data_IF_999410571701
#
_entry.id   IF_999410571701
#
_cell.length_a   1.000
_cell.length_b   1.000
_cell.length_c   1.000
_cell.angle_alpha   90.00
_cell.angle_beta   90.00
_cell.angle_gamma   90.00
#
_symmetry.space_group_name_H-M   'P 1'
#
loop_
_entity.id
_entity.type
_entity.pdbx_description
1 polymer ?
#
# COMPACT_ATOMS: atom_id res chain seq x y z
N UNK A 1 21.38 -8.09 -19.56
CA UNK A 1 20.80 -7.23 -18.79
C UNK A 1 19.48 -8.22 -17.57
N UNK A 2 19.38 -7.78 -16.41
CA UNK A 2 18.81 -8.12 -15.18
C UNK A 2 17.40 -8.29 -15.45
N UNK A 3 16.78 -9.53 -14.72
CA UNK A 3 15.03 -9.75 -15.18
C UNK A 3 14.40 -8.59 -14.70
N UNK A 4 13.15 -8.33 -14.80
CA UNK A 4 11.97 -7.80 -13.72
C UNK A 4 12.08 -8.35 -12.54
N UNK A 5 11.99 -10.09 -12.62
CA UNK A 5 12.47 -10.29 -11.58
C UNK A 5 13.24 -10.81 -10.43
N UNK A 6 14.27 -9.68 -10.54
CA UNK A 6 15.28 -9.49 -10.06
C UNK A 6 15.12 -8.01 -9.30
N UNK A 7 13.98 -7.42 -9.80
CA UNK A 7 13.91 -6.27 -9.00
C UNK A 7 13.55 -6.56 -6.96
N UNK A 8 14.27 -6.08 -6.51
CA UNK A 8 13.88 -6.25 -4.83
C UNK A 8 12.99 -5.80 -4.90
N UNK A 9 12.90 -4.47 -5.44
CA UNK A 9 11.89 -3.48 -4.39
C UNK A 9 10.32 -4.16 -4.60
N UNK A 10 10.13 -4.60 -5.76
CA UNK A 10 8.85 -5.65 -6.26
C UNK A 10 9.08 -6.96 -5.32
N UNK A 11 9.91 -7.47 -5.05
CA UNK A 11 9.56 -8.66 -4.06
C UNK A 11 9.82 -7.94 -2.35
N UNK A 12 10.00 -7.37 -1.88
CA UNK A 12 9.74 -6.57 -0.80
C UNK A 12 8.24 -6.14 -0.48
N UNK A 13 7.64 -5.91 -1.81
CA UNK A 13 6.60 -5.43 -1.34
C UNK A 13 5.39 -6.65 -1.55
N UNK A 14 5.80 -7.36 -2.61
CA UNK A 14 5.08 -8.75 -2.78
C UNK A 14 5.08 -9.42 -1.06
N UNK A 15 6.23 -9.66 -0.68
CA UNK A 15 6.52 -10.15 0.96
C UNK A 15 5.56 -9.58 2.07
N UNK A 16 5.46 -7.82 1.97
CA UNK A 16 4.05 -7.17 2.63
C UNK A 16 2.50 -8.03 2.71
N UNK A 17 2.85 -8.70 1.87
CA UNK A 17 1.19 -9.43 2.02
C UNK A 17 1.16 -9.95 2.84
N UNK A 18 1.95 -10.32 3.65
CA UNK A 18 1.87 -11.21 5.15
C UNK A 18 1.33 -10.36 6.21
N UNK A 19 1.49 -8.83 6.35
CA UNK A 19 1.34 -7.46 7.06
C UNK A 19 -0.76 -7.77 6.63
N UNK A 20 -1.10 -8.51 6.04
CA UNK A 20 -2.66 -8.30 5.73
C UNK A 20 -3.44 -8.81 6.87
N UNK A 21 -3.19 -10.67 6.98
CA UNK A 21 -3.82 -11.35 7.87
C UNK A 21 -4.34 -10.50 9.47
N UNK A 22 -2.81 -9.95 9.79
CA UNK A 22 -2.58 -9.63 11.03
C UNK A 22 -2.94 -7.72 10.98
N UNK A 23 -3.03 -7.13 10.10
CA UNK A 23 -3.65 -6.05 10.03
C UNK A 23 -5.05 -5.96 10.10
N UNK A 24 -5.55 -7.19 9.37
CA UNK A 24 -7.08 -7.53 9.41
C UNK A 24 -8.04 -8.30 10.52
N UNK A 25 -6.92 -8.76 11.59
CA UNK A 25 -6.99 -9.41 12.70
C UNK A 25 -7.23 -8.46 14.00
N UNK A 26 -6.79 -7.20 13.29
CA UNK A 26 -6.36 -5.84 14.44
C UNK A 26 -7.64 -5.47 14.33
N UNK A 27 -7.79 -5.01 13.17
CA UNK A 27 -8.95 -4.21 12.37
C UNK A 27 -10.60 -4.91 13.07
N UNK A 28 -10.38 -6.16 12.77
CA UNK A 28 -11.33 -6.61 14.07
C UNK A 28 -11.44 -6.67 15.31
N UNK A 29 -10.25 -7.02 16.06
CA UNK A 29 -10.78 -6.13 17.36
C UNK A 29 -10.73 -4.56 17.98
N UNK A 30 -10.81 -3.93 17.23
CA UNK A 30 -11.10 -2.71 17.17
C UNK A 30 -12.02 -2.54 16.65
N UNK A 31 -12.82 -3.15 15.81
CA UNK A 31 -14.78 -3.11 15.63
C UNK A 31 -14.87 -3.70 16.61
N UNK A 32 -14.66 -4.62 17.73
CA UNK A 32 -15.12 -5.30 18.49
C UNK A 32 -15.41 -4.60 19.91
N UNK A 33 -14.30 -3.71 20.10
CA UNK A 33 -14.22 -2.37 21.56
C UNK A 33 -15.35 -1.54 21.41
N UNK A 34 -15.92 -1.72 22.46
CA UNK A 34 -16.92 -0.46 22.85
C UNK A 34 -18.56 -0.83 22.17
N UNK A 35 -19.59 -0.18 22.72
CA UNK A 35 -20.97 -0.39 21.79
C UNK A 35 -21.03 0.52 20.75
N UNK A 36 -21.65 -0.38 19.74
CA UNK A 36 -21.70 -0.09 18.20
C UNK A 36 -22.53 1.61 18.47
N UNK A 37 -22.20 2.01 17.65
CA UNK A 37 -23.17 3.35 17.35
C UNK A 37 -23.87 2.61 15.99
N UNK A 38 -24.51 3.52 14.90
CA UNK A 38 -25.53 3.18 14.20
C UNK A 38 -24.55 2.53 12.84
N UNK A 39 -24.84 1.87 12.18
CA UNK A 39 -23.68 1.23 11.45
C UNK A 39 -24.25 2.65 9.78
N UNK A 40 -24.91 3.29 9.64
CA UNK A 40 -24.93 4.56 9.31
C UNK A 40 -24.13 5.70 9.11
N UNK A 41 -23.06 5.12 10.82
CA UNK A 41 -22.24 5.89 10.56
C UNK A 41 -20.58 5.43 10.75
N UNK A 42 -20.58 4.24 11.17
CA UNK A 42 -19.60 3.41 11.06
C UNK A 42 -18.80 2.98 9.75
N UNK A 43 -20.11 2.94 8.89
CA UNK A 43 -19.04 2.10 8.05
C UNK A 43 -19.18 3.16 6.71
N UNK A 44 -19.61 4.49 6.46
CA UNK A 44 -19.14 5.29 6.17
C UNK A 44 -17.98 5.84 6.34
N UNK A 45 -17.72 5.92 7.87
CA UNK A 45 -15.98 6.78 8.38
C UNK A 45 -15.21 5.50 8.17
N UNK A 46 -15.36 3.96 8.20
CA UNK A 46 -14.29 3.39 7.80
C UNK A 46 -14.19 3.48 6.65
N UNK A 47 -15.29 3.62 5.80
CA UNK A 47 -14.80 3.62 4.02
C UNK A 47 -14.02 5.00 3.58
N UNK A 48 -14.74 5.89 4.35
CA UNK A 48 -13.66 7.17 4.14
C UNK A 48 -12.16 7.48 4.76
N UNK A 49 -12.27 6.79 5.51
CA UNK A 49 -10.61 6.67 6.00
C UNK A 49 -9.58 5.54 5.70
N UNK A 50 -10.36 3.81 5.65
CA UNK A 50 -9.51 2.76 4.78
C UNK A 50 -9.50 2.63 3.83
N UNK A 51 -10.59 2.93 2.63
CA UNK A 51 -11.16 2.01 1.98
C UNK A 51 -10.68 3.65 0.14
N UNK A 52 -11.38 4.79 0.78
CA UNK A 52 -11.28 5.48 -0.22
C UNK A 52 -10.15 6.35 -0.52
N UNK A 53 -9.19 6.36 0.62
CA UNK A 53 -7.99 7.01 0.00
C UNK A 53 -6.69 5.80 -0.86
N UNK A 54 -6.74 4.65 -0.29
CA UNK A 54 -6.27 3.81 -0.91
C UNK A 54 -6.74 3.64 -2.64
N UNK A 55 -8.23 3.69 -2.42
CA UNK A 55 -8.71 4.05 -4.32
C UNK A 55 -8.32 5.13 -4.79
N UNK A 56 -8.86 6.44 -4.25
CA UNK A 56 -7.93 7.69 -4.89
C UNK A 56 -6.33 7.13 -5.37
N UNK A 57 -5.47 7.06 -4.30
CA UNK A 57 -4.34 6.65 -4.62
C UNK A 57 -4.04 5.76 -5.62
N UNK A 58 -4.59 4.60 -5.72
CA UNK A 58 -4.48 3.31 -7.17
C UNK A 58 -5.09 3.93 -8.36
N UNK A 59 -6.23 4.72 -8.31
CA UNK A 59 -6.42 5.55 -9.61
C UNK A 59 -5.61 6.46 -10.31
N UNK A 60 -5.58 7.61 -9.10
CA UNK A 60 -5.23 8.33 -9.48
C UNK A 60 -3.58 8.71 -9.72
N UNK A 61 -3.16 8.40 -8.34
CA UNK A 61 -1.61 8.41 -8.48
C UNK A 61 -0.87 6.94 -7.66
N UNK A 62 -0.55 6.41 -8.42
CA UNK A 62 -0.47 4.99 -7.91
C UNK A 62 1.40 5.00 -7.04
N UNK A 63 1.04 3.91 -5.93
CA UNK A 63 2.07 3.94 -4.83
C UNK A 63 3.77 3.60 -5.45
N UNK A 64 4.11 4.54 -5.25
CA UNK A 64 5.65 4.12 -5.84
C UNK A 64 6.07 3.17 -5.56
N UNK A 65 6.57 2.29 -6.12
CA UNK A 65 7.12 1.16 -5.48
C UNK A 65 8.58 0.93 -4.84
N UNK A 66 9.26 1.99 -5.21
CA UNK A 66 10.57 2.32 -4.93
C UNK A 66 10.64 3.30 -3.70
N UNK A 67 9.62 3.24 -2.83
CA UNK A 67 9.43 3.53 -1.61
C UNK A 67 9.08 2.55 -0.61
N UNK A 68 10.32 2.42 0.32
CA UNK A 68 9.69 1.36 1.67
C UNK A 68 9.22 2.15 3.10
N UNK A 69 8.37 1.47 3.23
CA UNK A 69 7.90 2.12 5.08
C UNK A 69 7.72 3.76 4.66
N UNK A 70 9.06 4.18 5.50
CA UNK A 70 9.22 5.77 5.55
C UNK A 70 10.34 6.53 4.56
N UNK A 71 10.73 5.68 3.65
CA UNK A 71 11.65 6.12 3.31
C UNK A 71 11.75 6.00 1.25
N UNK A 72 11.79 7.02 0.98
CA UNK A 72 11.55 6.88 -0.81
C UNK A 72 12.80 7.24 -1.37
N UNK A 73 13.30 6.26 -2.48
CA UNK A 73 14.67 6.39 -3.36
C UNK A 73 14.19 7.82 -4.94
N UNK A 74 15.03 8.80 -4.16
CA UNK A 74 14.49 10.04 -4.94
C UNK A 74 14.70 9.75 -6.45
N UNK A 75 14.22 10.13 -7.24
CA UNK A 75 13.38 10.04 -8.97
C UNK A 75 14.84 10.33 -9.94
N UNK A 76 16.16 10.86 -9.33
CA UNK A 76 17.27 11.00 -9.66
C UNK A 76 17.89 9.90 -9.92
N UNK A 77 17.88 8.72 -8.52
CA UNK A 77 18.54 7.86 -8.33
C UNK A 77 17.79 6.49 -9.47
N UNK A 78 16.94 6.31 -9.94
CA UNK A 78 15.88 5.57 -10.63
C UNK A 78 16.49 4.76 -11.95
N UNK A 79 17.52 4.53 -12.32
CA UNK A 79 17.78 3.52 -13.46
C UNK A 79 16.98 3.66 -14.32
N UNK A 80 17.30 3.57 -15.72
CA UNK A 80 16.24 3.78 -16.72
C UNK A 80 15.31 2.46 -16.73
N UNK A 81 15.59 1.38 -16.15
CA UNK A 81 14.72 0.41 -16.27
C UNK A 81 13.81 0.19 -15.19
N UNK A 82 14.15 0.61 -14.33
CA UNK A 82 12.97 0.96 -12.76
C UNK A 82 12.22 2.56 -13.11
N UNK A 83 12.70 3.60 -13.81
CA UNK A 83 11.62 4.20 -14.55
C UNK A 83 10.68 3.09 -15.52
N UNK A 84 10.48 2.31 -16.09
CA UNK A 84 10.15 1.40 -17.56
C UNK A 84 9.02 0.81 -16.13
N UNK A 85 9.65 -0.27 -15.31
CA UNK A 85 8.68 -0.59 -14.28
C UNK A 85 7.76 0.44 -13.82
N UNK A 86 8.21 1.47 -13.27
CA UNK A 86 7.22 2.61 -12.71
C UNK A 86 5.89 2.67 -13.76
N UNK A 87 6.84 3.08 -14.60
CA UNK A 87 5.17 3.22 -16.21
C UNK A 87 4.45 2.02 -16.46
N UNK A 88 4.73 0.49 -15.68
CA UNK A 88 3.53 -0.60 -15.99
C UNK A 88 2.50 -0.16 -14.48
N UNK A 89 2.83 0.57 -13.58
CA UNK A 89 1.89 1.08 -12.39
C UNK A 89 0.89 1.89 -12.88
N UNK A 90 1.00 2.74 -13.96
CA UNK A 90 -0.13 3.30 -14.72
C UNK A 90 -1.04 3.14 -15.53
N UNK A 91 -0.87 1.53 -16.10
CA UNK A 91 -1.51 0.88 -17.12
C UNK A 91 -3.25 0.99 -16.39
N UNK A 92 -4.30 1.00 -17.19
CA UNK A 92 -5.58 0.57 -17.08
C UNK A 92 -5.58 -0.38 -16.93
N UNK A 93 -4.74 -1.71 -17.21
CA UNK A 93 -5.47 -3.30 -16.11
C UNK A 93 -5.18 -3.00 -14.84
N UNK A 94 -3.87 -2.41 -14.02
CA UNK A 94 -3.71 -1.93 -12.47
C UNK A 94 -4.77 -1.34 -12.12
N UNK A 95 -5.77 -0.35 -12.97
CA UNK A 95 -6.65 0.53 -12.39
C UNK A 95 -7.88 -0.79 -11.95
N UNK A 96 -8.23 -1.26 -12.86
CA UNK A 96 -8.84 -2.56 -13.46
C UNK A 96 -9.12 -3.39 -12.00
N UNK A 97 -7.81 -3.74 -11.77
CA UNK A 97 -7.44 -5.12 -10.83
C UNK A 97 -7.39 -4.52 -9.60
N UNK A 98 -7.06 -2.81 -8.86
CA UNK A 98 -7.10 -2.44 -8.10
C UNK A 98 -8.67 -1.52 -8.01
N UNK A 99 -9.87 -1.82 -8.40
CA UNK A 99 -11.37 -1.46 -8.67
C UNK A 99 -11.75 -2.76 -7.76
N UNK A 100 -11.27 -3.91 -8.46
CA UNK A 100 -11.77 -5.42 -8.11
C UNK A 100 -11.18 -5.34 -6.74
N UNK A 101 -10.22 -4.89 -6.19
CA UNK A 101 -9.80 -5.31 -5.06
C UNK A 101 -10.09 -4.32 -4.08
N UNK A 102 -10.86 -3.57 -4.46
CA UNK A 102 -11.62 -2.35 -3.77
C UNK A 102 -12.47 -2.97 -3.27
N UNK A 103 -13.02 -3.28 -4.36
CA UNK A 103 -14.65 -3.86 -4.18
C UNK A 103 -14.74 -5.08 -3.18
N UNK A 104 -13.36 -5.99 -3.09
CA UNK A 104 -13.62 -7.10 -2.39
C UNK A 104 -12.98 -6.86 -0.64
N UNK A 105 -12.23 -5.18 -0.59
CA UNK A 105 -11.84 -5.30 0.40
C UNK A 105 -13.50 -4.30 1.72
N UNK A 106 -14.08 -3.78 0.21
CA UNK A 106 -15.73 -3.51 0.64
C UNK A 106 -16.54 -4.60 1.32
N UNK A 107 -16.39 -5.90 0.62
CA UNK A 107 -17.07 -7.05 0.97
C UNK A 107 -15.94 -7.55 2.32
N UNK A 108 -15.18 -7.34 2.44
CA UNK A 108 -14.03 -8.06 3.64
C UNK A 108 -14.59 -6.74 5.18
N UNK A 109 -14.89 -5.44 4.61
CA UNK A 109 -14.91 -4.53 5.68
C UNK A 109 -16.70 -4.99 6.29
N UNK A 110 -17.43 -5.11 5.14
CA UNK A 110 -18.68 -5.79 5.65
C UNK A 110 -18.85 -7.16 6.74
N UNK A 111 -17.63 -8.40 6.20
CA UNK A 111 -17.78 -9.40 7.10
C UNK A 111 -17.24 -9.13 8.35
N UNK A 112 -15.63 -8.19 8.29
CA UNK A 112 -15.37 -7.54 9.59
C UNK A 112 -16.18 -7.10 10.72
N UNK A 113 -17.16 -6.17 9.95
CA UNK A 113 -18.41 -5.37 10.74
C UNK A 113 -19.24 -6.41 11.57
N UNK A 114 -19.80 -7.78 10.54
CA UNK A 114 -20.61 -8.61 10.95
C UNK A 114 -19.68 -9.71 11.89
N UNK A 115 -18.64 -9.98 12.41
CA UNK A 115 -17.84 -10.75 12.61
C UNK A 115 -17.21 -10.66 13.69
N UNK A 116 -17.29 -9.45 13.83
CA UNK A 116 -16.45 -8.47 15.07
C UNK A 116 -16.63 -9.13 16.40
N UNK A 117 -17.52 -9.66 16.49
CA UNK A 117 -17.63 -9.91 18.04
C UNK A 117 -17.48 -11.58 18.53
N UNK A 118 -17.03 -12.05 17.52
CA UNK A 118 -15.93 -12.91 17.74
C UNK A 118 -14.46 -12.72 18.35
N UNK A 119 -14.38 -11.68 18.46
CA UNK A 119 -12.67 -11.13 19.27
C UNK A 119 -12.88 -10.22 19.97
N UNK A 120 -14.43 -10.48 20.70
CA UNK A 120 -14.48 -9.57 22.16
C UNK A 120 -13.97 -10.02 23.40
N UNK A 121 -13.41 -10.95 23.18
CA UNK A 121 -11.90 -12.10 24.62
C UNK A 121 -11.02 -11.47 24.12
N UNK A 122 -10.28 -10.78 23.36
CA UNK A 122 -9.24 -9.61 23.56
C UNK A 122 -9.43 -8.39 23.09
N UNK A 123 -10.79 -7.98 22.88
CA UNK A 123 -11.67 -6.59 22.91
C UNK A 123 -11.45 -5.86 23.81
N UNK A 124 -12.02 -7.08 24.94
CA UNK A 124 -12.29 -6.60 26.34
C UNK A 124 -11.09 -5.99 27.73
N UNK A 125 -10.19 -6.39 26.64
CA UNK A 125 -8.83 -6.01 27.45
C UNK A 125 -8.23 -4.44 26.83
N UNK A 126 -8.58 -3.86 26.19
CA UNK A 126 -8.75 -2.31 25.89
C UNK A 126 -9.82 -1.27 26.38
N UNK A 127 -10.27 0.09 26.83
CA UNK A 127 -10.66 0.74 27.05
C UNK A 127 -12.32 0.74 26.56
N UNK A 128 -13.08 0.39 26.72
CA UNK A 128 -14.52 0.38 25.82
C UNK A 128 -15.17 1.54 25.54
N UNK A 129 -14.03 2.36 25.03
CA UNK A 129 -14.76 3.48 24.69
C UNK A 129 -15.39 3.16 22.76
N UNK A 130 -15.65 3.11 22.29
CA UNK A 130 -16.01 2.98 20.75
C UNK A 130 -15.42 3.87 19.62
N UNK A 131 -14.90 5.17 20.16
CA UNK A 131 -14.42 6.06 19.13
C UNK A 131 -13.09 5.39 19.09
N UNK A 132 -12.49 5.03 20.27
CA UNK A 132 -10.88 4.06 20.35
C UNK A 132 -11.22 3.41 19.26
N UNK A 133 -11.72 2.07 19.55
CA UNK A 133 -12.58 1.26 18.48
C UNK A 133 -12.28 1.64 17.06
N UNK A 134 -12.61 2.08 16.74
CA UNK A 134 -13.18 2.92 15.02
C UNK A 134 -11.65 3.22 15.14
N UNK A 135 -11.02 4.29 15.95
CA UNK A 135 -9.52 4.78 15.10
C UNK A 135 -8.50 3.33 14.77
N UNK A 136 -8.59 2.48 16.04
CA UNK A 136 -7.94 1.42 15.83
C UNK A 136 -8.42 0.46 14.80
N UNK A 137 -9.62 0.18 14.39
CA UNK A 137 -9.78 -0.38 12.98
C UNK A 137 -10.05 0.66 12.29
N UNK A 138 -10.09 1.62 11.94
CA UNK A 138 -9.53 2.61 10.50
C UNK A 138 -8.27 2.30 10.35
N UNK A 139 -7.12 2.37 11.41
CA UNK A 139 -6.12 2.41 11.11
C UNK A 139 -5.07 0.95 10.63
N UNK A 140 -5.96 -0.04 11.12
CA UNK A 140 -5.06 -1.55 10.99
C UNK A 140 -5.70 -1.62 9.56
N UNK A 141 -6.99 -1.62 9.28
CA UNK A 141 -7.82 -1.69 7.78
C UNK A 141 -7.17 -1.12 6.91
N UNK A 142 -6.75 0.35 6.70
CA UNK A 142 -6.10 1.09 6.12
C UNK A 142 -4.82 0.34 5.70
N UNK A 143 -4.40 -0.30 6.80
CA UNK A 143 -3.12 -1.48 6.48
C UNK A 143 -3.64 -2.55 6.05
N UNK A 144 -4.89 -2.93 6.21
CA UNK A 144 -4.60 -4.28 5.51
C UNK A 144 -4.68 -4.00 3.86
N UNK A 145 -5.78 -2.50 3.33
CA UNK A 145 -5.65 -2.28 2.53
C UNK A 145 -4.63 -2.20 1.50
N UNK A 146 -3.97 -1.41 2.08
CA UNK A 146 -2.46 -1.62 1.36
C UNK A 146 -1.58 -2.17 1.41
N UNK A 147 -1.60 -3.29 2.27
CA UNK A 147 -1.04 -4.62 2.34
C UNK A 147 -1.85 -5.79 1.03
N UNK A 148 -2.99 -5.21 1.03
CA UNK A 148 -3.15 -6.34 -0.40
C UNK A 148 -3.27 -5.57 -2.02
N UNK A 149 -3.98 -4.00 -2.17
CA UNK A 149 -3.64 -3.49 -3.20
C UNK A 149 -2.06 -3.54 -4.04
N UNK A 150 -1.07 -2.68 -2.64
CA UNK A 150 0.40 -2.81 -2.82
C UNK A 150 1.13 -4.28 -3.66
N UNK A 151 0.70 -5.40 -2.98
CA UNK A 151 1.09 -6.17 -3.25
C UNK A 151 0.92 -6.58 -4.52
N UNK A 152 -0.51 -6.72 -4.82
CA UNK A 152 -1.07 -7.07 -6.03
C UNK A 152 -0.48 -6.83 -7.49
N UNK A 153 -0.56 -5.18 -7.14
CA UNK A 153 0.23 -4.21 -8.04
C UNK A 153 1.69 -4.89 -8.86
N UNK A 154 2.30 -5.22 -7.53
CA UNK A 154 3.90 -5.75 -7.62
C UNK A 154 3.77 -6.80 -8.97
N UNK A 155 3.13 -8.05 -8.06
CA UNK A 155 2.67 -8.95 -8.87
C UNK A 155 2.77 -8.72 -10.26
N UNK A 156 1.27 -8.17 -10.55
CA UNK A 156 1.31 -7.79 -11.69
C UNK A 156 2.39 -7.63 -13.10
N UNK A 157 3.18 -6.36 -11.89
CA UNK A 157 4.58 -6.63 -12.65
C UNK A 157 5.73 -7.24 -12.80
N UNK A 158 5.20 -8.39 -12.02
CA UNK A 158 6.65 -9.55 -11.92
C UNK A 158 6.47 -10.26 -12.79
N UNK A 159 4.93 -10.32 -14.01
CA UNK A 159 4.28 -10.92 -14.72
C UNK A 159 4.81 -10.52 -15.42
N UNK A 160 5.33 -9.33 -15.88
CA UNK A 160 5.15 -8.74 -17.02
C UNK A 160 6.78 -9.34 -18.23
N UNK A 161 6.51 -9.52 -19.09
CA UNK A 161 7.15 -9.59 -20.04
C UNK A 161 8.38 -9.04 -20.40
N UNK A 162 9.99 -9.28 -20.02
CA UNK A 162 10.83 -7.93 -20.64
C UNK A 162 11.10 -7.55 -21.89
N UNK A 163 10.04 -8.43 -22.99
CA UNK A 163 10.32 -7.95 -24.30
C UNK A 163 9.02 -6.91 -24.58
N UNK A 164 7.95 -6.68 -23.28
CA UNK A 164 6.75 -5.81 -23.43
C UNK A 164 7.63 -4.87 -22.28
N UNK A 165 8.13 -4.86 -21.74
CA UNK A 165 8.82 -3.61 -20.84
C UNK A 165 9.40 -3.22 -21.75
N UNK A 166 11.00 -3.78 -22.56
CA UNK A 166 11.35 -3.42 -23.64
C UNK A 166 10.78 -1.57 -24.54
N UNK A 167 9.77 -2.48 -24.64
CA UNK A 167 8.37 -1.22 -25.52
C UNK A 167 8.03 -0.09 -24.75
N UNK A 168 8.04 -0.26 -23.05
CA UNK A 168 7.48 0.78 -22.62
C UNK A 168 8.37 2.04 -22.54
N UNK A 169 7.69 2.87 -22.54
CA UNK A 169 8.57 4.35 -22.64
C UNK A 169 8.50 4.24 -21.10
N UNK A 170 10.13 5.22 -20.61
CA UNK A 170 10.21 5.44 -19.41
C UNK A 170 9.70 6.76 -18.57
N UNK A 171 9.06 6.56 -17.39
CA UNK A 171 8.73 8.02 -16.85
C UNK A 171 9.62 8.96 -16.92
N UNK A 172 9.68 10.39 -17.37
CA UNK A 172 10.46 11.35 -16.81
C UNK A 172 10.73 11.69 -15.19
N UNK A 173 11.56 12.10 -14.66
CA UNK A 173 11.64 12.51 -13.51
C UNK A 173 10.11 13.60 -12.85
N UNK A 174 9.97 14.32 -13.90
CA UNK A 174 8.76 15.23 -13.76
C UNK A 174 7.49 14.16 -13.14
N UNK A 175 7.55 13.46 -14.53
CA UNK A 175 6.15 12.47 -13.85
C UNK A 175 6.18 11.74 -12.62
N UNK A 176 6.80 11.32 -12.64
CA UNK A 176 7.25 10.48 -11.33
C UNK A 176 7.08 11.24 -9.97
N UNK A 177 7.32 12.52 -9.95
CA UNK A 177 6.91 13.61 -9.01
C UNK A 177 5.44 13.76 -9.04
N UNK A 178 5.10 13.38 -10.03
CA UNK A 178 3.30 14.42 -10.05
C UNK A 178 2.19 13.37 -10.37
N UNK A 179 2.84 12.29 -10.63
CA UNK A 179 1.89 11.23 -10.42
C UNK A 179 2.39 9.88 -9.98
N UNK A 180 2.75 9.49 -9.17
CA UNK A 180 2.92 8.56 -7.88
C UNK A 180 3.08 9.19 -6.38
N UNK A 181 2.20 8.40 -5.99
CA UNK A 181 2.13 8.56 -4.50
C UNK A 181 3.82 7.95 -3.63
N UNK A 182 4.81 9.19 -3.40
CA UNK A 182 5.80 9.27 -2.72
C UNK A 182 5.84 9.08 -1.35
N UNK A 183 5.32 7.96 -0.59
CA UNK A 183 5.55 8.45 1.12
C UNK A 183 6.69 8.81 1.99
N UNK A 184 7.03 9.08 2.92
CA UNK A 184 7.77 8.75 3.51
C UNK A 184 9.04 10.16 3.45
N UNK A 185 10.18 10.02 3.59
CA UNK A 185 11.21 11.07 3.97
C UNK A 185 12.77 11.03 2.85
N UNK A 186 12.59 11.53 1.18
CA UNK A 186 13.59 11.16 0.42
C UNK A 186 14.93 11.28 1.24
N UNK A 187 15.34 9.89 0.74
CA UNK A 187 16.83 9.47 0.91
C UNK A 187 18.10 10.56 1.16
N UNK A 188 18.19 11.09 0.50
CA UNK A 188 19.21 12.57 -0.22
C UNK A 188 18.35 13.37 1.13
N UNK A 189 17.82 13.42 1.83
CA UNK A 189 17.66 14.35 3.07
C UNK A 189 17.82 14.10 4.04
N UNK A 190 18.54 13.06 4.22
CA UNK A 190 19.31 11.63 5.20
C UNK A 190 20.36 11.97 5.59
N UNK A 191 21.33 13.28 5.80
CA UNK A 191 23.24 13.42 5.55
C UNK A 191 23.81 11.41 6.01
N UNK A 192 23.39 11.17 6.76
CA UNK A 192 23.67 9.68 7.12
C UNK A 192 24.00 8.85 6.24
N UNK A 193 22.50 8.55 5.41
CA UNK A 193 22.39 7.75 4.39
C UNK A 193 22.77 8.05 2.73
N UNK A 194 23.10 9.09 2.91
CA UNK A 194 23.43 9.75 1.85
C UNK A 194 25.25 9.30 1.54
N UNK A 195 26.07 9.46 2.78
CA UNK A 195 27.30 8.74 3.53
C UNK A 195 27.50 7.46 2.93
N UNK A 196 26.55 6.87 2.89
CA UNK A 196 26.68 5.27 2.79
C UNK A 196 26.73 4.86 1.44
N UNK A 197 25.46 5.47 0.71
CA UNK A 197 25.50 5.28 -0.63
C UNK A 197 26.58 5.62 -1.28
N UNK A 198 27.07 7.27 -1.41
CA UNK A 198 28.48 7.55 -1.80
C UNK A 198 30.00 6.55 -1.94
N UNK A 199 29.89 5.97 -0.53
CA UNK A 199 31.10 5.26 -0.07
C UNK A 199 30.90 3.71 -1.30
N UNK A 200 30.27 3.70 -1.67
CA UNK A 200 29.61 1.89 -2.38
C UNK A 200 30.29 2.68 -4.05
N UNK A 201 30.01 3.84 -4.44
CA UNK A 201 30.40 4.38 -6.22
C UNK A 201 32.09 4.36 -6.04
N UNK A 202 32.58 4.67 -5.32
CA UNK A 202 34.02 4.56 -5.29
C UNK A 202 34.78 3.58 -4.84
N UNK A 203 34.10 2.44 -4.98
CA UNK A 203 35.16 0.96 -5.01
C UNK A 203 34.49 0.26 -5.82
#
# INVERSE_FOLDING_TARGET
MTNTRSEPFLWIHVGGIIMFPLMFGVASIGLAVGDRYSYLLELPWLIAIAILPVLLMQLYRPFNIFSVLFFALPPKFLSVKQRKILALFKRKQQKVVNAIATGLMLFNLWLLYNFAPATTGIANLLPQQRILGLAIASIAFLGSNLFVQIPLNAVQVLLTNELELAQIKQCTLQEIASDFTTPGIKIDKVDWLTKLVRKKETN
#
